data_IF_800067852078
#
_entry.id   IF_800067852078
#
_cell.length_a   1.000
_cell.length_b   1.000
_cell.length_c   1.000
_cell.angle_alpha   90.00
_cell.angle_beta   90.00
_cell.angle_gamma   90.00
#
_symmetry.space_group_name_H-M   'P 1'
#
loop_
_entity.id
_entity.type
_entity.pdbx_description
1 polymer ?
#
# COMPACT_ATOMS: atom_id res chain seq x y z
N UNK A 1 -1.26 31.50 5.54
CA UNK A 1 -0.70 30.80 6.09
C UNK A 1 -0.53 29.69 6.56
N UNK A 2 0.49 28.53 5.99
CA UNK A 2 0.88 27.69 5.38
C UNK A 2 1.17 26.93 6.65
N UNK A 3 0.81 26.45 7.65
CA UNK A 3 1.67 24.98 8.51
C UNK A 3 1.89 23.83 7.79
N UNK A 4 3.24 23.98 8.15
CA UNK A 4 4.51 22.65 7.40
C UNK A 4 4.19 21.95 8.71
N UNK A 5 3.71 20.42 8.79
CA UNK A 5 4.72 19.80 9.19
C UNK A 5 3.60 19.39 10.89
N UNK A 6 2.73 18.62 10.49
CA UNK A 6 2.86 17.79 12.22
C UNK A 6 3.04 16.47 11.97
N UNK A 7 3.98 15.87 12.63
CA UNK A 7 4.67 14.91 11.47
C UNK A 7 4.37 13.78 12.17
N UNK A 8 4.62 12.45 11.08
CA UNK A 8 4.85 10.95 11.21
C UNK A 8 6.19 10.15 12.03
N UNK A 9 6.69 11.09 13.46
CA UNK A 9 8.15 10.37 13.63
C UNK A 9 7.78 10.00 14.96
N UNK A 10 7.67 8.16 14.33
CA UNK A 10 7.41 7.03 15.71
C UNK A 10 6.32 6.35 15.18
N UNK A 11 5.48 5.80 16.06
CA UNK A 11 4.63 4.30 15.43
C UNK A 11 3.75 5.25 15.12
N UNK A 12 2.74 4.67 14.05
CA UNK A 12 1.89 5.36 12.74
C UNK A 12 0.73 5.24 13.85
N UNK A 13 -0.36 6.24 13.59
CA UNK A 13 -2.21 6.08 13.95
C UNK A 13 -1.90 4.52 13.98
N UNK A 14 -3.06 3.95 14.38
CA UNK A 14 -3.28 2.39 14.66
C UNK A 14 -4.11 1.97 13.25
N UNK A 15 -4.58 2.91 12.38
CA UNK A 15 -5.67 2.80 11.12
C UNK A 15 -4.52 2.60 9.85
N UNK A 16 -3.53 3.32 10.00
CA UNK A 16 -2.38 3.74 9.14
C UNK A 16 -1.61 2.80 9.28
N UNK A 17 -1.43 2.35 10.45
CA UNK A 17 -0.26 0.93 10.66
C UNK A 17 -0.66 -0.58 10.43
N UNK A 18 -2.08 -0.52 10.41
CA UNK A 18 -3.16 -1.66 10.32
C UNK A 18 -2.80 -1.69 8.71
N UNK A 19 -2.91 -0.71 7.98
CA UNK A 19 -3.12 -0.44 6.44
C UNK A 19 -2.20 -0.63 5.55
N UNK A 20 -0.68 -0.45 6.21
CA UNK A 20 0.85 -1.02 6.01
C UNK A 20 0.99 -2.34 5.98
N UNK A 21 0.46 -2.83 7.06
CA UNK A 21 0.80 -4.71 7.57
C UNK A 21 -0.21 -4.90 6.90
N UNK A 22 -1.33 -4.26 6.31
CA UNK A 22 -2.71 -5.08 5.24
C UNK A 22 -1.47 -5.73 4.21
N UNK A 23 -1.01 -4.44 3.52
CA UNK A 23 -0.18 -4.35 2.13
C UNK A 23 0.54 -4.90 2.14
N UNK A 24 1.46 -5.05 3.47
CA UNK A 24 2.40 -5.79 3.49
C UNK A 24 2.36 -7.48 3.21
N UNK A 25 1.31 -7.88 3.96
CA UNK A 25 0.64 -9.29 3.55
C UNK A 25 0.66 -9.58 2.72
N UNK A 26 -0.51 -8.68 1.70
CA UNK A 26 -0.66 -8.51 0.40
C UNK A 26 0.84 -8.94 -0.48
N UNK A 27 1.79 -8.39 -0.38
CA UNK A 27 2.93 -8.13 -1.19
C UNK A 27 3.66 -9.72 -0.69
N UNK A 28 3.51 -10.67 1.08
CA UNK A 28 4.30 -10.93 0.97
C UNK A 28 3.14 -12.84 0.07
N UNK A 29 1.93 -12.59 0.19
CA UNK A 29 1.05 -13.35 -0.77
C UNK A 29 1.47 -13.61 -2.29
N UNK A 30 1.77 -12.29 -2.59
CA UNK A 30 2.09 -12.30 -4.36
C UNK A 30 3.66 -13.03 -4.41
N UNK A 31 5.00 -12.68 -3.55
CA UNK A 31 5.86 -13.17 -3.15
C UNK A 31 5.63 -15.15 -3.16
N UNK A 32 4.68 -15.19 -2.20
CA UNK A 32 4.98 -16.76 -1.78
C UNK A 32 4.33 -17.58 -2.78
N UNK A 33 3.56 -16.83 -3.48
CA UNK A 33 2.92 -17.36 -4.91
C UNK A 33 3.77 -18.49 -6.09
N UNK A 34 3.10 -19.80 -5.82
CA UNK A 34 3.72 -20.28 -6.83
C UNK A 34 3.94 -20.33 -8.22
N UNK A 35 5.36 -20.60 -9.07
CA UNK A 35 5.27 -20.01 -10.64
C UNK A 35 3.86 -20.64 -11.32
N UNK A 36 3.58 -21.85 -11.04
CA UNK A 36 2.05 -22.43 -11.28
C UNK A 36 0.76 -22.10 -11.25
N UNK A 37 0.81 -21.04 -10.24
CA UNK A 37 -0.08 -20.11 -10.13
C UNK A 37 -0.42 -18.64 -10.59
N UNK A 38 0.95 -18.51 -10.93
CA UNK A 38 1.50 -17.00 -11.61
C UNK A 38 1.01 -16.87 -13.01
N UNK A 39 -0.60 -16.82 -13.33
CA UNK A 39 -1.36 -16.49 -14.61
C UNK A 39 -0.98 -14.99 -14.65
N UNK A 40 -1.27 -14.35 -15.81
CA UNK A 40 -1.17 -13.40 -16.34
C UNK A 40 -2.44 -12.49 -15.76
N UNK A 41 -3.26 -13.30 -15.54
CA UNK A 41 -4.73 -12.12 -14.74
C UNK A 41 -4.50 -12.34 -13.28
N UNK A 42 -3.48 -13.33 -12.72
CA UNK A 42 -3.00 -13.42 -11.44
C UNK A 42 -2.03 -11.96 -10.94
N UNK A 43 -1.26 -11.92 -11.75
CA UNK A 43 -0.41 -10.52 -12.05
C UNK A 43 -1.07 -9.40 -12.57
N UNK A 44 -2.01 -9.16 -13.12
CA UNK A 44 -2.87 -8.28 -13.36
C UNK A 44 -3.60 -7.30 -12.54
N UNK A 45 -4.00 -8.76 -11.74
CA UNK A 45 -5.31 -8.55 -10.21
C UNK A 45 -4.30 -8.07 -9.40
N UNK A 46 -3.20 -9.15 -9.26
CA UNK A 46 -2.20 -8.42 -7.79
C UNK A 46 -1.67 -7.20 -8.05
N UNK A 47 -1.66 -6.35 -9.43
CA UNK A 47 -0.84 -5.42 -10.08
C UNK A 47 -2.07 -4.46 -9.47
N UNK A 48 -3.32 -4.18 -9.58
CA UNK A 48 -4.13 -3.58 -9.11
C UNK A 48 -4.33 -3.50 -8.27
N UNK A 49 -4.77 -4.44 -7.29
CA UNK A 49 -4.56 -4.72 -5.98
C UNK A 49 -3.31 -3.85 -5.10
N UNK A 50 -2.15 -4.26 -5.38
CA UNK A 50 -1.80 -3.22 -4.90
C UNK A 50 -1.48 -1.64 -5.45
N UNK A 51 -1.19 -1.38 -6.52
CA UNK A 51 -1.72 0.04 -7.07
C UNK A 51 -2.72 0.71 -6.35
N UNK A 52 -3.75 0.33 -5.99
CA UNK A 52 -4.89 0.52 -4.64
C UNK A 52 -4.48 0.83 -3.69
N UNK A 53 -3.80 -0.13 -3.23
CA UNK A 53 -3.55 -0.09 -2.05
C UNK A 53 -2.34 1.33 -1.78
N UNK A 54 -1.39 0.91 -2.33
CA UNK A 54 -0.53 2.63 -2.65
C UNK A 54 -1.05 3.89 -2.57
N UNK A 55 -2.19 3.34 -3.76
CA UNK A 55 -2.59 5.03 -4.09
C UNK A 55 -3.28 5.41 -2.40
N UNK A 56 -4.30 4.87 -2.01
CA UNK A 56 -4.59 5.17 -0.57
C UNK A 56 -3.65 5.31 0.75
N UNK A 57 -2.53 4.51 0.53
CA UNK A 57 -1.92 5.25 1.83
C UNK A 57 -1.42 6.46 1.33
N UNK A 58 -0.81 6.92 0.14
CA UNK A 58 -0.26 8.09 -0.80
C UNK A 58 -1.40 8.83 0.27
N UNK A 59 -2.91 8.66 0.02
CA UNK A 59 -3.67 9.59 0.39
C UNK A 59 -3.33 10.09 1.77
N UNK A 60 -3.44 8.56 2.67
CA UNK A 60 -3.66 8.51 4.21
C UNK A 60 -2.52 9.39 4.42
N UNK A 61 -1.03 9.79 3.89
CA UNK A 61 -0.17 10.25 4.35
C UNK A 61 -0.03 11.40 3.91
N UNK A 62 -1.06 12.29 2.96
CA UNK A 62 -1.31 13.19 3.13
C UNK A 62 -0.49 14.00 1.40
N UNK A 63 -0.04 12.79 0.35
CA UNK A 63 0.45 12.91 -0.93
C UNK A 63 -0.55 12.79 -2.02
N UNK A 64 -0.23 13.45 -3.24
CA UNK A 64 -0.88 13.18 -4.44
C UNK A 64 -0.46 12.03 -4.85
N UNK A 65 -1.54 10.59 -5.18
CA UNK A 65 -1.56 9.58 -5.82
C UNK A 65 -1.06 9.54 -7.42
N UNK A 66 -1.60 10.41 -7.35
CA UNK A 66 -1.45 11.26 -9.18
C UNK A 66 -0.11 12.14 -9.77
N UNK A 67 0.42 12.49 -8.84
CA UNK A 67 1.32 13.44 -8.99
C UNK A 67 2.49 12.95 -9.69
#
# INVERSE_FOLDING_TARGET
>A
MSSRSDAWPGNPPADVEAFILETVDMLHKLDDTSLHELTPLFYEHGYEQVAHSLRELLKMLGHDPDA
#
